data_IF_900460882467
#
_entry.id   IF_900460882467
#
_cell.length_a   1.000
_cell.length_b   1.000
_cell.length_c   1.000
_cell.angle_alpha   90.00
_cell.angle_beta   90.00
_cell.angle_gamma   90.00
#
_symmetry.space_group_name_H-M   'P 1'
#
loop_
_entity.id
_entity.type
_entity.pdbx_description
1 polymer ?
#
# COMPACT_ATOMS: atom_id res chain seq x y z
N UNK A 1 23.32 12.95 -44.30
CA UNK A 1 23.07 12.53 -42.87
C UNK A 1 21.46 12.25 -42.58
N UNK A 2 20.57 13.51 -43.25
CA UNK A 2 18.73 13.75 -43.29
C UNK A 2 18.48 12.76 -44.76
N UNK A 3 18.90 12.33 -45.60
CA UNK A 3 18.38 12.29 -46.98
C UNK A 3 18.51 10.23 -46.57
N UNK A 4 19.05 9.93 -45.88
CA UNK A 4 19.03 8.51 -45.33
C UNK A 4 17.89 8.24 -44.30
N UNK A 5 17.28 9.18 -43.13
CA UNK A 5 16.45 8.35 -42.43
C UNK A 5 15.28 8.75 -43.38
N UNK A 6 15.00 9.62 -44.28
CA UNK A 6 13.72 9.73 -44.92
C UNK A 6 13.55 8.82 -46.02
N UNK A 7 14.62 8.33 -46.64
CA UNK A 7 14.28 6.88 -47.54
C UNK A 7 14.04 5.91 -46.54
N UNK A 8 14.87 5.46 -45.38
CA UNK A 8 14.45 4.98 -44.48
C UNK A 8 12.90 4.38 -44.09
N UNK A 9 12.15 5.73 -43.91
CA UNK A 9 11.02 5.87 -43.49
C UNK A 9 10.24 5.79 -44.42
N UNK A 10 10.83 6.32 -45.88
CA UNK A 10 9.89 5.84 -47.12
C UNK A 10 9.74 4.37 -47.40
N UNK A 11 10.75 3.63 -46.93
CA UNK A 11 10.69 1.82 -46.78
C UNK A 11 10.14 1.39 -45.87
N UNK A 12 9.80 1.55 -44.78
CA UNK A 12 9.00 1.39 -43.82
C UNK A 12 7.67 1.87 -43.91
N UNK A 13 7.34 2.29 -44.86
CA UNK A 13 5.96 2.89 -44.74
C UNK A 13 5.65 1.87 -46.09
N UNK A 14 6.04 1.72 -46.77
CA UNK A 14 5.89 0.84 -48.18
C UNK A 14 5.70 -0.64 -47.80
N UNK A 15 6.73 -1.17 -46.39
CA UNK A 15 6.95 -2.21 -46.10
C UNK A 15 5.55 -2.77 -45.23
N UNK A 16 4.43 -1.32 -44.76
CA UNK A 16 3.15 -1.71 -44.27
C UNK A 16 3.47 -1.56 -42.45
N UNK A 17 4.85 -0.83 -42.13
CA UNK A 17 4.99 -0.65 -41.32
C UNK A 17 4.54 1.01 -40.67
N UNK A 18 3.61 1.07 -40.01
CA UNK A 18 2.85 2.47 -39.92
C UNK A 18 3.21 3.11 -38.44
N UNK A 19 3.47 2.68 -37.78
CA UNK A 19 3.71 3.14 -36.55
C UNK A 19 4.95 3.79 -36.62
N UNK A 20 4.66 5.11 -35.55
CA UNK A 20 5.42 6.33 -35.40
C UNK A 20 6.38 6.38 -34.13
N UNK A 21 6.34 5.47 -33.63
CA UNK A 21 6.14 5.09 -32.02
C UNK A 21 8.19 4.25 -32.76
N UNK A 22 9.06 4.96 -31.68
CA UNK A 22 9.85 3.95 -31.57
C UNK A 22 10.36 2.85 -31.37
N UNK A 23 11.06 2.20 -31.58
CA UNK A 23 11.27 0.65 -31.35
C UNK A 23 11.95 0.33 -29.96
N UNK A 24 11.29 -0.07 -29.06
CA UNK A 24 12.56 -0.37 -27.70
C UNK A 24 14.19 -0.41 -28.36
N UNK A 25 14.77 0.80 -27.29
CA UNK A 25 16.49 0.94 -27.53
C UNK A 25 16.76 0.10 -26.46
N UNK A 26 18.01 -0.76 -26.96
CA UNK A 26 18.55 -1.18 -26.05
C UNK A 26 19.02 -0.17 -24.81
N UNK A 27 18.87 0.01 -24.00
CA UNK A 27 19.64 0.58 -22.95
C UNK A 27 21.03 -0.51 -22.27
N UNK A 28 21.79 0.77 -21.50
CA UNK A 28 22.25 -0.06 -20.87
C UNK A 28 22.12 -0.64 -20.11
N UNK A 29 22.57 -2.13 -20.05
CA UNK A 29 21.82 -3.28 -19.34
C UNK A 29 21.98 -2.96 -17.83
N UNK A 30 20.68 -3.20 -16.58
CA UNK A 30 20.69 -2.37 -15.50
C UNK A 30 20.85 -3.64 -14.57
N UNK A 31 22.38 -3.32 -14.50
CA UNK A 31 22.59 -4.62 -13.23
C UNK A 31 22.11 -4.73 -11.88
N UNK A 32 21.82 -3.99 -11.31
CA UNK A 32 21.22 -3.48 -10.21
C UNK A 32 19.98 -4.32 -10.06
N UNK A 33 18.92 -4.28 -11.18
CA UNK A 33 17.76 -4.49 -11.59
C UNK A 33 17.51 -6.18 -11.89
N UNK A 34 18.55 -7.46 -11.17
CA UNK A 34 18.40 -8.54 -11.12
C UNK A 34 17.37 -9.16 -10.23
N UNK A 35 17.06 -10.06 -10.32
CA UNK A 35 16.14 -10.82 -9.73
C UNK A 35 16.29 -11.47 -8.47
N UNK A 36 17.24 -11.33 -8.35
CA UNK A 36 18.44 -12.31 -7.19
C UNK A 36 18.70 -10.98 -5.97
N UNK A 37 18.91 -9.73 -6.64
CA UNK A 37 18.84 -8.25 -5.76
C UNK A 37 17.14 -7.66 -5.35
N UNK A 38 16.17 -8.16 -6.09
CA UNK A 38 14.56 -7.74 -5.93
C UNK A 38 14.30 -8.82 -4.87
N UNK A 39 14.89 -10.17 -4.56
CA UNK A 39 14.54 -11.08 -3.85
C UNK A 39 15.08 -10.85 -2.49
N UNK A 40 16.61 -10.17 -2.21
CA UNK A 40 17.06 -10.01 -1.04
C UNK A 40 16.58 -8.37 -0.67
N UNK A 41 16.32 -7.34 -1.13
CA UNK A 41 15.75 -6.23 -1.02
C UNK A 41 14.14 -7.27 -0.40
N UNK A 42 13.51 -8.00 -0.82
CA UNK A 42 12.07 -7.69 -0.32
C UNK A 42 12.43 -8.82 1.44
N UNK A 43 13.58 -10.06 1.19
CA UNK A 43 13.78 -10.55 2.23
C UNK A 43 13.89 -9.83 3.41
N UNK A 44 14.98 -8.69 3.70
CA UNK A 44 15.50 -7.30 4.19
C UNK A 44 14.42 -6.83 4.26
N UNK A 45 13.21 -6.69 4.00
CA UNK A 45 12.27 -5.79 4.50
C UNK A 45 11.44 -6.83 5.25
N UNK A 46 11.09 -8.25 4.91
CA UNK A 46 10.81 -9.24 5.60
C UNK A 46 10.84 -9.40 7.12
N UNK A 47 12.13 -8.99 7.44
CA UNK A 47 12.85 -9.21 8.88
C UNK A 47 12.84 -8.05 9.38
N UNK A 48 13.00 -6.75 8.58
CA UNK A 48 12.93 -5.87 9.69
C UNK A 48 11.83 -4.79 8.70
N UNK A 49 10.05 -4.55 9.22
CA UNK A 49 9.68 -3.69 8.80
C UNK A 49 9.97 -2.19 8.48
N UNK A 50 11.24 -1.66 9.44
CA UNK A 50 11.64 -0.41 9.66
C UNK A 50 12.30 -0.27 9.10
N UNK A 51 13.30 -1.36 8.51
CA UNK A 51 14.60 -0.65 7.78
C UNK A 51 14.64 0.70 6.41
N UNK A 52 15.95 1.05 6.82
CA UNK A 52 15.81 2.34 6.06
C UNK A 52 16.75 2.08 4.64
N UNK A 53 16.12 2.42 3.55
CA UNK A 53 16.74 2.00 2.50
C UNK A 53 18.29 2.16 2.05
N UNK A 54 18.68 3.48 2.96
CA UNK A 54 20.00 3.75 3.07
C UNK A 54 21.13 2.14 3.47
N UNK A 55 20.51 1.68 4.61
CA UNK A 55 20.88 0.39 5.06
C UNK A 55 20.83 -0.82 4.03
N UNK A 56 19.71 -0.91 3.24
CA UNK A 56 19.67 -2.36 2.17
C UNK A 56 21.31 -2.01 1.21
N UNK A 57 21.07 -0.56 0.98
CA UNK A 57 22.10 0.27 -0.28
C UNK A 57 23.64 -0.42 0.42
N UNK A 58 23.61 -0.60 1.40
CA UNK A 58 25.20 -0.48 1.98
C UNK A 58 25.01 -2.11 2.10
N UNK A 59 24.38 -3.08 2.43
CA UNK A 59 24.07 -4.52 2.52
C UNK A 59 24.48 -5.11 1.28
N UNK A 60 23.58 -4.56 0.63
CA UNK A 60 23.86 -4.94 -0.48
C UNK A 60 24.61 -4.56 -1.95
N UNK A 61 25.36 -3.37 -1.61
CA UNK A 61 26.32 -3.02 -2.29
C UNK A 61 26.00 -2.27 -3.57
N UNK A 62 24.26 -1.90 -3.50
CA UNK A 62 23.44 -1.35 -4.99
C UNK A 62 23.30 0.46 -4.27
N UNK A 63 23.23 0.92 -4.91
CA UNK A 63 22.79 2.85 -5.07
C UNK A 63 21.54 2.86 -4.64
N UNK A 64 21.17 3.29 -3.49
CA UNK A 64 20.55 3.89 -3.16
C UNK A 64 19.13 4.28 -4.38
N UNK A 65 19.62 4.97 -4.91
CA UNK A 65 18.18 4.79 -6.16
C UNK A 65 17.54 3.75 -6.53
N UNK A 66 18.38 2.53 -6.93
CA UNK A 66 17.97 1.47 -7.37
C UNK A 66 16.76 0.88 -6.13
N UNK A 67 17.50 0.57 -5.10
CA UNK A 67 16.81 -0.01 -3.81
C UNK A 67 15.20 1.08 -3.94
N UNK A 68 15.40 2.03 -4.13
CA UNK A 68 13.98 2.72 -4.19
C UNK A 68 13.05 2.28 -5.21
N UNK A 69 13.39 2.07 -6.66
CA UNK A 69 13.03 1.34 -7.63
C UNK A 69 12.45 0.14 -7.28
N UNK A 70 13.48 -1.09 -6.76
CA UNK A 70 13.17 -1.76 -6.24
C UNK A 70 12.00 -1.73 -5.68
N UNK A 71 11.94 -1.01 -3.82
CA UNK A 71 11.12 -1.18 -3.19
C UNK A 71 9.59 -0.66 -4.25
N UNK A 72 9.45 0.45 -4.33
CA UNK A 72 8.43 1.03 -4.67
C UNK A 72 7.78 0.40 -5.99
N UNK A 73 8.84 0.44 -6.95
CA UNK A 73 7.87 -0.02 -8.09
C UNK A 73 8.11 -1.90 -8.62
N UNK A 74 9.21 -1.96 -8.59
CA UNK A 74 8.97 -3.81 -8.51
C UNK A 74 8.31 -4.83 -6.97
N UNK A 75 7.77 -4.39 -6.14
CA UNK A 75 7.48 -4.92 -4.66
C UNK A 75 6.59 -4.29 -4.54
N UNK A 76 6.07 -2.74 -5.12
CA UNK A 76 4.88 -2.03 -4.69
C UNK A 76 4.57 -1.58 -3.32
N UNK A 77 6.18 -1.57 -2.64
CA UNK A 77 6.04 -0.98 -1.37
C UNK A 77 5.69 0.38 -0.90
N UNK A 78 4.94 0.64 0.09
CA UNK A 78 4.71 1.93 0.11
C UNK A 78 5.56 2.40 2.16
N UNK A 79 6.21 3.73 1.88
CA UNK A 79 6.20 3.90 3.08
C UNK A 79 4.73 4.58 4.03
N UNK A 80 4.61 3.88 5.50
CA UNK A 80 3.48 4.12 6.34
C UNK A 80 4.13 4.52 7.48
N UNK A 81 3.43 5.88 7.81
CA UNK A 81 3.54 7.08 9.20
C UNK A 81 3.28 5.54 10.14
N UNK A 82 4.26 5.19 11.36
CA UNK A 82 3.87 4.36 12.63
C UNK A 82 3.00 5.09 13.09
N UNK A 83 1.65 4.31 13.70
CA UNK A 83 0.40 5.04 14.49
C UNK A 83 1.12 5.12 15.92
N UNK A 84 0.83 6.10 16.45
CA UNK A 84 1.00 6.27 17.79
C UNK A 84 0.27 5.33 18.89
N UNK A 85 0.50 4.37 19.36
CA UNK A 85 0.04 3.19 20.60
C UNK A 85 0.41 4.07 22.00
N UNK A 86 -1.14 4.28 22.85
CA UNK A 86 -1.05 5.05 23.78
C UNK A 86 -0.30 3.99 25.11
N UNK A 87 -0.05 3.17 24.87
CA UNK A 87 0.36 1.99 26.05
C UNK A 87 0.98 0.82 25.79
N UNK A 88 2.09 0.46 26.07
CA UNK A 88 2.47 -0.98 25.77
C UNK A 88 1.74 -1.83 26.57
N UNK A 89 1.00 -2.66 26.01
CA UNK A 89 0.24 -3.78 27.12
C UNK A 89 0.86 -4.84 27.23
N UNK A 90 0.87 -5.50 28.45
CA UNK A 90 1.12 -7.02 28.43
C UNK A 90 0.10 -7.83 28.68
N UNK A 91 0.48 -9.10 28.39
CA UNK A 91 0.11 -10.47 27.97
C UNK A 91 -1.53 -10.75 28.29
N UNK A 92 -1.25 -10.00 30.13
CA UNK A 92 -2.76 -10.25 31.12
C UNK A 92 -3.46 -8.62 30.40
N UNK A 93 -2.91 -7.72 30.48
CA UNK A 93 -4.11 -6.07 29.72
C UNK A 93 -4.32 -6.83 28.16
N UNK A 94 -3.94 -7.57 27.15
CA UNK A 94 -4.37 -8.23 25.91
C UNK A 94 -5.43 -9.30 26.06
N UNK A 95 -5.06 -10.30 27.02
CA UNK A 95 -5.77 -11.84 27.47
C UNK A 95 -7.51 -10.96 27.66
N UNK A 96 -6.90 -9.91 29.24
CA UNK A 96 -8.29 -9.19 29.43
C UNK A 96 -9.22 -8.17 28.28
N UNK A 97 -8.40 -7.73 27.36
CA UNK A 97 -8.85 -6.51 26.70
C UNK A 97 -10.19 -7.89 25.69
N UNK A 98 -9.50 -9.11 25.19
CA UNK A 98 -10.02 -10.25 24.29
C UNK A 98 -10.98 -10.04 25.07
N UNK A 99 -11.40 -10.61 26.05
CA UNK A 99 -12.51 -11.52 27.01
C UNK A 99 -13.13 -9.85 27.32
N UNK A 100 -13.32 -9.25 27.53
CA UNK A 100 -14.13 -7.98 27.47
C UNK A 100 -14.53 -8.02 26.06
N UNK A 101 -14.07 -7.73 24.62
CA UNK A 101 -14.27 -7.09 23.62
C UNK A 101 -15.31 -8.70 23.18
N UNK A 102 -15.05 -9.27 23.90
CA UNK A 102 -15.94 -10.84 23.03
C UNK A 102 -17.45 -10.82 24.06
N UNK A 103 -17.29 -10.68 25.20
CA UNK A 103 -18.64 -10.31 26.20
C UNK A 103 -19.44 -8.90 25.57
N UNK A 104 -18.42 -7.53 25.22
CA UNK A 104 -18.94 -6.45 24.06
C UNK A 104 -20.15 -7.17 22.96
N UNK A 105 -19.37 -7.77 22.26
CA UNK A 105 -19.78 -8.19 20.99
C UNK A 105 -20.96 -9.57 21.03
N UNK A 106 -20.43 -10.54 22.14
CA UNK A 106 -21.86 -10.97 22.67
C UNK A 106 -22.91 -10.36 22.89
N UNK A 107 -23.29 -9.26 23.18
CA UNK A 107 -24.14 -8.09 24.04
C UNK A 107 -24.77 -7.30 23.10
N UNK A 108 -23.86 -6.70 21.97
CA UNK A 108 -24.29 -6.47 20.73
C UNK A 108 -24.91 -7.02 20.17
N UNK A 109 -24.72 -8.11 19.54
CA UNK A 109 -25.31 -9.25 18.83
C UNK A 109 -26.86 -9.53 19.64
N UNK A 110 -27.34 -9.64 20.62
CA UNK A 110 -28.08 -10.10 21.52
C UNK A 110 -29.28 -8.62 21.56
N UNK A 111 -28.54 -7.26 21.45
CA UNK A 111 -29.60 -6.14 21.73
C UNK A 111 -30.39 -5.35 20.74
N UNK A 112 -29.59 -5.92 19.48
CA UNK A 112 -30.41 -5.92 18.16
C UNK A 112 -29.96 -4.16 17.75
N UNK A 113 -30.25 -3.78 16.42
CA UNK A 113 -30.28 -2.36 16.27
C UNK A 113 -31.78 -1.88 16.27
N UNK A 114 -31.56 -0.57 16.54
CA UNK A 114 -32.95 0.35 16.66
C UNK A 114 -32.43 1.34 15.15
N UNK A 115 -33.60 0.64 14.12
CA UNK A 115 -34.02 2.19 13.38
C UNK A 115 -34.21 3.49 13.75
N UNK A 116 -33.69 3.96 14.01
CA UNK A 116 -33.97 5.61 14.34
C UNK A 116 -34.55 5.83 13.48
N UNK A 117 -36.16 6.06 13.27
CA UNK A 117 -36.64 7.20 12.39
C UNK A 117 -36.09 8.53 12.43
N UNK A 118 -35.40 8.80 11.08
CA UNK A 118 -34.68 10.40 10.95
C UNK A 118 -35.43 10.94 9.99
N UNK A 119 -37.04 10.80 9.72
CA UNK A 119 -37.53 11.63 9.48
C UNK A 119 -37.30 11.50 7.78
N UNK A 120 -37.62 12.28 6.78
CA UNK A 120 -37.60 12.36 5.22
C UNK A 120 -36.48 13.63 5.19
N UNK A 121 -35.49 12.47 4.71
CA UNK A 121 -34.04 12.56 3.76
C UNK A 121 -32.42 11.84 5.26
N UNK A 122 -33.47 11.51 6.32
CA UNK A 122 -32.39 11.01 7.12
C UNK A 122 -31.39 10.08 6.82
N UNK A 123 -30.09 10.09 6.66
CA UNK A 123 -29.35 8.52 6.82
C UNK A 123 -30.23 7.28 7.58
N UNK A 124 -30.81 6.49 6.94
CA UNK A 124 -31.71 5.35 7.62
C UNK A 124 -30.51 4.03 8.43
N UNK A 125 -29.94 4.61 9.14
CA UNK A 125 -28.21 3.90 9.87
C UNK A 125 -29.31 2.71 11.25
N UNK A 126 -28.98 1.77 10.80
CA UNK A 126 -29.78 0.70 12.26
C UNK A 126 -27.94 1.16 13.35
N UNK A 127 -28.33 1.58 14.21
CA UNK A 127 -27.52 1.71 15.45
C UNK A 127 -27.61 0.81 16.32
N UNK A 128 -26.82 0.31 16.38
CA UNK A 128 -27.02 -0.67 17.96
C UNK A 128 -27.09 0.01 19.34
N UNK A 129 -28.10 -0.14 19.83
CA UNK A 129 -28.34 0.19 21.45
C UNK A 129 -27.16 0.57 22.30
N UNK A 130 -26.49 -0.56 22.49
CA UNK A 130 -25.21 -0.41 23.48
C UNK A 130 -24.12 0.24 22.69
N UNK A 131 -24.02 0.27 21.61
CA UNK A 131 -22.93 1.18 21.26
C UNK A 131 -23.26 2.91 21.52
N UNK A 132 -24.66 3.17 21.32
CA UNK A 132 -24.88 4.53 22.09
C UNK A 132 -24.29 4.87 23.47
N UNK A 133 -24.15 3.97 24.69
CA UNK A 133 -23.41 4.05 25.88
C UNK A 133 -21.96 3.99 25.66
N UNK A 134 -21.08 3.45 24.88
CA UNK A 134 -20.21 2.78 24.57
C UNK A 134 -19.08 4.38 23.91
N UNK A 135 -18.41 4.63 25.29
CA UNK A 135 -17.55 5.99 24.94
C UNK A 135 -15.97 5.21 24.25
N UNK A 136 -16.61 4.98 22.95
CA UNK A 136 -15.11 4.29 22.47
C UNK A 136 -14.16 5.94 22.03
N UNK A 137 -13.44 5.76 23.02
CA UNK A 137 -12.05 6.34 22.79
C UNK A 137 -10.98 6.92 21.47
N UNK A 138 -11.25 5.93 20.60
CA UNK A 138 -10.35 5.95 19.32
C UNK A 138 -11.57 6.48 18.22
N UNK A 139 -12.07 7.28 18.71
CA UNK A 139 -12.71 8.03 17.20
C UNK A 139 -11.41 8.86 16.11
N UNK A 140 -10.85 7.96 15.31
CA UNK A 140 -10.02 8.45 14.10
C UNK A 140 -10.58 9.06 13.20
N UNK A 141 -11.23 9.35 12.59
CA UNK A 141 -12.22 10.08 11.39
C UNK A 141 -10.48 10.58 10.76
N UNK A 142 -10.58 9.04 9.61
CA UNK A 142 -9.69 9.35 8.60
C UNK A 142 -10.59 8.96 7.09
N UNK A 143 -10.69 10.14 6.53
CA UNK A 143 -10.93 10.05 5.02
C UNK A 143 -9.91 9.69 4.20
N UNK A 144 -9.42 8.49 3.51
CA UNK A 144 -8.80 8.35 2.40
C UNK A 144 -9.54 7.74 1.09
N UNK A 145 -10.25 8.43 0.96
CA UNK A 145 -10.83 8.36 -0.97
C UNK A 145 -10.20 9.71 -1.46
N UNK A 146 -9.34 10.03 -1.68
CA UNK A 146 -8.92 9.48 -3.07
C UNK A 146 -8.22 8.79 -4.34
N UNK A 147 -9.01 8.17 -4.68
CA UNK A 147 -8.65 8.04 -6.22
C UNK A 147 -10.42 7.53 -6.67
#
# INVERSE_FOLDING_TARGET
>A
MWMTQVYQWCSWFKDGQTSLQDEPRSGRPNTANNDWNTAHVDELIQVDRRVKLKEISLKLDIPKTYVYEIVHDKLGYRKVSARWVPKMLSDEHKRQRVKISQIVLHRCQQEGDEIVDVGPGGDHRARNKLLKHLITGDETWLHLSTQ
#
